data_IF_202732474871
#
_entry.id   IF_202732474871
#
_cell.length_a   1.000
_cell.length_b   1.000
_cell.length_c   1.000
_cell.angle_alpha   90.00
_cell.angle_beta   90.00
_cell.angle_gamma   90.00
#
_symmetry.space_group_name_H-M   'P 1'
#
loop_
_entity.id
_entity.type
_entity.pdbx_description
1 polymer ?
#
# COMPACT_ATOMS: atom_id res chain seq x y z
N UNK A 1 -14.30 21.02 13.05
CA UNK A 1 -14.15 21.14 12.44
C UNK A 1 -14.13 20.51 13.13
N UNK A 2 -14.66 19.94 12.57
CA UNK A 2 -14.11 20.17 12.05
C UNK A 2 -13.66 20.21 12.54
N UNK A 3 -14.41 19.72 12.54
CA UNK A 3 -13.99 20.24 12.92
C UNK A 3 -14.31 19.78 12.70
N UNK A 4 -13.90 19.45 12.89
CA UNK A 4 -13.87 19.34 12.59
C UNK A 4 -14.19 18.80 13.27
N UNK A 5 -14.45 17.82 13.23
CA UNK A 5 -14.61 18.07 12.81
C UNK A 5 -14.56 17.70 13.46
N UNK A 6 -14.90 17.34 13.13
CA UNK A 6 -15.38 17.65 13.56
C UNK A 6 -15.47 17.52 13.35
N UNK A 7 -15.61 17.23 13.33
CA UNK A 7 -15.89 17.73 13.74
C UNK A 7 -16.11 17.56 13.44
N UNK A 8 -16.61 16.98 13.76
CA UNK A 8 -16.49 17.41 13.96
C UNK A 8 -16.58 17.08 14.45
N UNK A 9 -17.29 16.89 14.77
CA UNK A 9 -16.94 16.62 15.07
C UNK A 9 -16.87 16.78 15.24
N UNK A 10 -16.91 16.50 15.33
CA UNK A 10 -16.86 17.10 15.60
C UNK A 10 -17.11 16.84 15.61
N UNK A 11 -17.52 16.56 15.71
CA UNK A 11 -17.14 16.79 15.64
C UNK A 11 -17.02 15.79 15.78
N UNK A 12 -16.77 15.88 15.57
CA UNK A 12 -16.62 14.98 15.56
C UNK A 12 -16.29 13.96 15.77
N UNK A 13 -15.87 13.70 16.24
CA UNK A 13 -15.24 12.76 16.36
C UNK A 13 -15.78 11.37 16.83
N UNK A 14 -16.64 11.17 16.43
CA UNK A 14 -16.89 9.75 17.06
C UNK A 14 -16.52 8.93 15.01
N UNK A 15 -15.22 9.01 14.84
CA UNK A 15 -14.75 8.30 13.62
C UNK A 15 -14.86 6.63 13.60
N UNK A 16 -14.57 6.61 14.69
CA UNK A 16 -14.21 5.37 15.24
C UNK A 16 -15.73 4.05 15.09
N UNK A 17 -16.40 4.82 14.78
CA UNK A 17 -17.83 3.96 14.88
C UNK A 17 -17.69 3.26 13.21
N UNK A 18 -17.10 3.98 12.07
CA UNK A 18 -16.94 3.33 10.65
C UNK A 18 -15.76 2.63 10.87
N UNK A 19 -14.95 2.54 11.80
CA UNK A 19 -13.57 1.75 11.32
C UNK A 19 -12.92 2.32 10.55
N UNK A 20 -12.87 3.11 10.06
CA UNK A 20 -11.38 4.27 9.49
C UNK A 20 -10.48 4.45 10.17
N UNK A 21 -9.08 3.69 9.38
CA UNK A 21 -8.14 4.03 10.70
C UNK A 21 -7.53 5.30 10.60
N UNK A 22 -6.94 5.56 11.65
CA UNK A 22 -6.99 7.05 12.12
C UNK A 22 -5.98 7.65 11.13
N UNK A 23 -6.04 8.88 10.32
CA UNK A 23 -4.86 9.28 9.83
C UNK A 23 -4.58 10.71 10.35
N UNK A 24 -2.92 11.22 10.51
CA UNK A 24 -2.43 12.22 10.71
C UNK A 24 -2.95 13.30 10.14
N UNK A 25 -2.74 14.76 10.35
CA UNK A 25 -3.23 15.70 9.46
C UNK A 25 -1.89 15.50 8.60
N UNK A 26 -2.66 15.72 7.01
CA UNK A 26 -1.03 15.83 6.05
C UNK A 26 -0.16 14.47 5.69
N UNK A 27 -1.06 13.53 6.70
CA UNK A 27 -0.37 11.93 6.27
C UNK A 27 -1.37 10.83 5.49
N UNK A 28 -0.63 10.55 4.71
CA UNK A 28 -1.69 9.46 3.78
C UNK A 28 -1.43 8.15 4.39
N UNK A 29 -2.60 7.00 4.91
CA UNK A 29 -2.35 6.17 5.27
C UNK A 29 -3.24 5.10 3.56
N UNK A 30 -1.95 3.88 4.05
CA UNK A 30 -2.43 2.89 2.72
C UNK A 30 -1.88 1.56 3.00
N UNK A 31 -2.79 0.87 2.68
CA UNK A 31 -2.74 -0.80 3.04
C UNK A 31 -2.47 -1.33 1.33
N UNK A 32 -1.65 -2.37 1.18
CA UNK A 32 -1.17 -2.54 0.30
C UNK A 32 -1.16 -4.53 0.34
N UNK A 33 -1.60 -5.11 -0.89
CA UNK A 33 -1.41 -6.45 -1.08
C UNK A 33 -0.86 -6.95 -2.28
N UNK A 34 -0.31 -8.51 -2.08
CA UNK A 34 -1.00 -8.70 -3.43
C UNK A 34 -0.49 -10.12 -3.87
N UNK A 35 -1.05 -10.32 -4.86
CA UNK A 35 -1.80 -11.52 -5.00
C UNK A 35 -0.84 -12.36 -6.68
N UNK A 36 -1.40 -13.73 -6.77
CA UNK A 36 -0.36 -14.52 -7.42
C UNK A 36 -1.37 -15.33 -8.59
N UNK A 37 -1.95 -15.25 -9.46
CA UNK A 37 -1.99 -16.37 -10.35
C UNK A 37 -0.98 -17.31 -11.21
N UNK A 38 -1.25 -18.97 -10.30
CA UNK A 38 0.00 -19.99 -10.81
C UNK A 38 -0.45 -20.27 -12.05
N UNK A 39 -1.29 -20.00 -12.65
CA UNK A 39 -1.87 -21.01 -13.93
C UNK A 39 -1.54 -19.66 -14.99
N UNK A 40 -1.69 -18.41 -14.83
CA UNK A 40 -1.44 -17.46 -15.97
C UNK A 40 0.11 -16.95 -15.32
N UNK A 41 0.57 -16.90 -14.34
CA UNK A 41 2.10 -16.32 -14.00
C UNK A 41 1.33 -15.03 -13.96
N UNK A 42 0.52 -14.51 -13.95
CA UNK A 42 0.41 -13.27 -13.96
C UNK A 42 0.35 -12.43 -11.90
N UNK A 43 0.61 -11.50 -11.39
CA UNK A 43 0.23 -11.15 -10.22
C UNK A 43 -0.08 -9.65 -10.11
N UNK A 44 -0.53 -9.60 -9.08
CA UNK A 44 -1.71 -8.07 -8.98
C UNK A 44 -1.15 -7.39 -7.89
N UNK A 45 -1.42 -6.05 -7.39
CA UNK A 45 -1.70 -5.38 -6.24
C UNK A 45 -3.25 -4.72 -6.24
N UNK A 46 -3.28 -4.80 -4.79
CA UNK A 46 -4.21 -3.80 -4.45
C UNK A 46 -4.09 -2.91 -3.32
N UNK A 47 -4.54 -1.75 -3.28
CA UNK A 47 -3.70 -1.14 -2.29
C UNK A 47 -5.01 -0.02 -2.09
N UNK A 48 -5.90 0.68 -0.85
CA UNK A 48 -6.76 1.36 -0.67
C UNK A 48 -5.88 2.17 0.27
N UNK A 49 -6.20 3.84 0.00
CA UNK A 49 -5.63 4.91 0.51
C UNK A 49 -6.57 5.37 0.70
N UNK A 50 -6.05 6.24 2.74
CA UNK A 50 -6.74 7.29 3.17
C UNK A 50 -5.80 8.58 3.15
N UNK A 51 -6.88 9.59 2.75
CA UNK A 51 -6.18 11.25 2.86
C UNK A 51 -7.31 12.51 3.31
N UNK A 52 -7.49 13.06 4.07
CA UNK A 52 -8.18 14.04 4.24
C UNK A 52 -9.43 13.72 4.15
N UNK A 53 -9.76 12.37 4.54
CA UNK A 53 -11.16 12.20 4.38
C UNK A 53 -11.42 11.57 3.09
N UNK A 54 -10.80 11.27 2.08
CA UNK A 54 -11.06 10.56 0.92
C UNK A 54 -10.57 8.77 0.83
N UNK A 55 -11.11 8.21 0.34
CA UNK A 55 -10.58 6.66 0.18
C UNK A 55 -10.60 6.87 -1.41
N UNK A 56 -8.93 6.27 -1.72
CA UNK A 56 -8.87 5.80 -3.26
C UNK A 56 -8.32 4.44 -3.10
N UNK A 57 -8.49 3.39 -4.26
CA UNK A 57 -8.39 2.34 -4.48
C UNK A 57 -7.84 1.75 -5.76
N UNK A 58 -7.19 0.80 -5.37
CA UNK A 58 -6.22 0.44 -6.83
C UNK A 58 -6.28 -0.95 -6.78
N UNK A 59 -7.12 -1.29 -7.80
CA UNK A 59 -6.53 -3.17 -8.17
C UNK A 59 -6.03 -3.06 -9.43
N UNK A 60 -4.82 -3.91 -9.84
CA UNK A 60 -3.62 -4.19 -10.65
C UNK A 60 -3.48 -5.40 -11.04
N UNK A 61 -2.89 -5.28 -12.59
CA UNK A 61 -2.86 -7.01 -13.05
C UNK A 61 -1.70 -6.14 -13.72
N UNK A 62 -0.82 -7.63 -13.68
CA UNK A 62 0.64 -7.47 -14.01
C UNK A 62 0.78 -8.67 -14.66
N UNK A 63 1.92 -8.90 -15.81
CA UNK A 63 2.65 -9.66 -16.11
C UNK A 63 3.71 -9.97 -16.56
N UNK A 64 4.66 -9.10 -16.32
CA UNK A 64 6.11 -8.91 -16.63
C UNK A 64 6.89 -10.44 -16.36
N UNK A 65 7.25 -11.07 -16.74
CA UNK A 65 7.72 -12.80 -17.26
C UNK A 65 9.09 -12.51 -16.14
N UNK A 66 9.75 -11.58 -15.97
CA UNK A 66 11.09 -11.17 -15.24
C UNK A 66 10.67 -11.13 -13.28
N UNK A 67 9.25 -10.45 -13.42
CA UNK A 67 8.91 -10.07 -12.20
C UNK A 67 8.08 -11.33 -11.57
N UNK A 68 7.28 -11.71 -12.62
CA UNK A 68 6.57 -12.96 -12.22
C UNK A 68 7.02 -13.95 -11.23
N UNK A 69 8.59 -13.91 -11.36
CA UNK A 69 8.90 -15.33 -10.23
C UNK A 69 9.05 -15.15 -8.45
N UNK A 70 8.79 -13.76 -8.19
CA UNK A 70 8.50 -13.33 -7.19
C UNK A 70 7.23 -13.36 -6.63
N UNK A 71 6.19 -14.33 -7.59
CA UNK A 71 4.70 -14.21 -7.36
C UNK A 71 3.51 -13.12 -6.46
N UNK A 72 3.32 -13.42 -5.92
CA UNK A 72 2.47 -12.36 -4.64
C UNK A 72 3.57 -11.42 -4.03
N UNK A 73 4.70 -11.60 -4.19
CA UNK A 73 6.02 -10.49 -3.35
C UNK A 73 5.41 -9.81 -4.78
N UNK A 74 5.79 -9.71 -5.93
CA UNK A 74 5.97 -8.89 -7.03
C UNK A 74 4.65 -7.96 -6.99
N UNK A 75 3.64 -8.31 -6.76
CA UNK A 75 2.11 -7.50 -6.28
C UNK A 75 2.55 -6.43 -5.48
N UNK A 76 2.91 -6.81 -4.27
CA UNK A 76 3.24 -6.00 -3.07
C UNK A 76 4.08 -5.09 -3.22
N UNK A 77 5.00 -5.31 -4.10
CA UNK A 77 6.08 -4.53 -4.45
C UNK A 77 5.59 -3.60 -5.36
N UNK A 78 4.50 -3.84 -6.69
CA UNK A 78 3.86 -3.07 -7.34
C UNK A 78 2.73 -2.27 -6.26
N UNK A 79 2.45 -2.71 -5.15
CA UNK A 79 1.16 -1.44 -5.07
C UNK A 79 1.87 -1.05 -3.91
N UNK A 80 2.85 -1.23 -3.25
CA UNK A 80 3.93 -0.13 -2.48
C UNK A 80 3.90 0.97 -3.30
N UNK A 81 5.09 0.87 -4.63
CA UNK A 81 5.02 1.62 -5.66
C UNK A 81 4.12 2.57 -6.03
N UNK A 82 2.99 2.27 -6.15
CA UNK A 82 1.55 2.86 -6.32
C UNK A 82 1.20 4.01 -5.23
N UNK A 83 1.52 3.56 -4.40
CA UNK A 83 1.27 4.43 -2.87
C UNK A 83 1.80 5.55 -3.06
N UNK A 84 3.44 5.42 -3.19
CA UNK A 84 4.12 5.80 -3.27
C UNK A 84 4.35 6.90 -4.03
N UNK A 85 3.81 6.26 -5.38
CA UNK A 85 3.36 7.49 -6.52
C UNK A 85 1.99 8.32 -6.12
N UNK A 86 1.20 8.21 -5.56
CA UNK A 86 0.11 8.31 -5.14
C UNK A 86 0.44 9.56 -4.57
N UNK A 87 1.42 9.51 -4.01
CA UNK A 87 1.68 10.80 -2.69
C UNK A 87 2.58 11.12 -3.91
N UNK A 88 3.70 11.57 -4.70
CA UNK A 88 4.27 12.60 -5.65
C UNK A 88 2.83 13.43 -6.67
N UNK A 89 2.22 12.61 -7.03
CA UNK A 89 0.96 13.38 -7.98
C UNK A 89 0.03 13.60 -7.35
N UNK A 90 -0.12 13.85 -6.49
CA UNK A 90 -0.89 15.05 -4.87
C UNK A 90 -0.35 15.25 -4.11
N UNK A 91 1.19 15.83 -3.76
CA UNK A 91 1.83 16.46 -3.59
C UNK A 91 1.77 16.12 -1.91
N UNK A 92 1.48 15.00 -1.69
CA UNK A 92 1.84 14.13 0.02
C UNK A 92 3.17 14.23 0.26
N UNK A 93 3.05 14.70 1.33
CA UNK A 93 4.32 14.73 1.90
C UNK A 93 4.99 13.33 2.87
N UNK A 94 3.59 12.62 3.41
CA UNK A 94 4.08 11.43 4.55
C UNK A 94 3.13 10.25 3.93
N UNK A 95 3.39 9.56 4.29
CA UNK A 95 2.44 8.23 3.91
C UNK A 95 2.91 7.43 5.34
N UNK A 96 2.39 6.49 5.88
CA UNK A 96 2.22 5.37 6.50
C UNK A 96 1.70 3.91 5.73
N UNK A 97 2.67 3.04 5.17
CA UNK A 97 2.02 1.98 4.89
C UNK A 97 2.26 1.05 5.20
N UNK A 98 0.78 0.25 5.39
CA UNK A 98 0.75 -0.92 5.85
C UNK A 98 0.91 -2.20 5.38
N UNK A 99 1.74 -3.30 5.50
CA UNK A 99 1.59 -4.03 4.59
C UNK A 99 2.69 -5.30 5.36
N UNK A 100 2.14 -6.49 4.18
CA UNK A 100 2.09 -8.29 4.97
C UNK A 100 3.81 -8.57 4.93
N UNK A 101 4.54 -8.51 3.80
CA UNK A 101 5.14 -9.25 3.53
C UNK A 101 6.70 -8.10 4.02
N UNK A 102 7.90 -8.47 4.99
CA UNK A 102 8.99 -7.72 5.04
C UNK A 102 9.54 -7.24 4.42
N UNK A 103 9.82 -8.10 3.18
CA UNK A 103 10.32 -7.04 2.17
C UNK A 103 10.03 -6.36 1.67
N UNK A 104 8.72 -5.56 1.93
CA UNK A 104 8.36 -4.09 1.04
C UNK A 104 9.25 -3.39 2.12
N UNK A 105 9.33 -3.34 3.21
CA UNK A 105 10.42 -2.34 4.38
C UNK A 105 11.28 -2.55 3.82
N UNK A 106 12.12 -3.96 4.06
CA UNK A 106 13.45 -4.26 4.09
C UNK A 106 14.01 -4.27 2.97
N UNK A 107 13.40 -4.16 1.91
CA UNK A 107 14.72 -3.94 0.46
C UNK A 107 14.35 -2.49 0.47
N UNK A 108 13.64 -1.40 1.04
CA UNK A 108 13.89 -0.29 0.99
C UNK A 108 14.79 0.44 2.18
N UNK A 109 14.60 -0.13 2.78
CA UNK A 109 16.00 0.48 4.32
C UNK A 109 17.17 -0.56 3.91
N UNK A 110 17.36 -1.50 3.39
CA UNK A 110 18.47 -1.84 3.05
C UNK A 110 19.33 -3.21 4.15
N UNK A 111 18.11 -3.54 4.98
CA UNK A 111 17.96 -4.39 5.31
C UNK A 111 18.09 -5.77 4.51
N UNK A 112 17.70 -5.55 3.75
CA UNK A 112 18.02 -6.92 3.06
C UNK A 112 18.08 -6.41 1.50
N UNK A 113 19.51 -7.20 0.89
CA UNK A 113 20.05 -7.04 -0.27
C UNK A 113 19.42 -6.83 -1.50
N UNK A 114 19.24 -6.18 -2.57
CA UNK A 114 18.56 -6.45 -3.85
C UNK A 114 19.06 -7.21 -4.87
N UNK A 115 18.77 -8.17 -4.76
CA UNK A 115 19.56 -8.90 -6.33
C UNK A 115 18.66 -9.14 -6.92
N UNK A 116 17.56 -8.98 -7.17
CA UNK A 116 16.51 -9.18 -8.57
C UNK A 116 16.17 -7.74 -9.05
N UNK A 117 16.31 -7.83 -10.56
CA UNK A 117 15.70 -6.68 -10.95
C UNK A 117 14.54 -6.18 -10.36
N UNK A 118 13.06 -6.86 -10.00
CA UNK A 118 12.31 -5.88 -9.46
C UNK A 118 12.56 -5.93 -8.11
N UNK A 119 13.38 -5.91 -7.41
CA UNK A 119 14.01 -5.57 -5.79
C UNK A 119 14.52 -3.96 -5.88
N UNK A 120 15.72 -4.53 -7.16
CA UNK A 120 16.30 -3.43 -7.68
C UNK A 120 15.87 -2.36 -7.68
N UNK A 121 15.08 -2.38 -8.91
CA UNK A 121 14.16 -1.58 -9.72
C UNK A 121 13.25 -1.06 -8.39
N UNK A 122 12.81 -1.25 -7.14
CA UNK A 122 11.78 -1.42 -6.23
C UNK A 122 12.88 0.01 -5.18
N UNK A 123 14.18 -0.39 -4.84
CA UNK A 123 14.92 -0.03 -4.43
C UNK A 123 15.52 1.42 -4.76
N UNK A 124 15.43 1.17 -6.10
CA UNK A 124 15.80 2.67 -6.80
C UNK A 124 14.53 3.34 -6.68
N UNK A 125 12.96 3.31 -6.85
CA UNK A 125 12.34 3.98 -6.84
C UNK A 125 12.02 4.74 -5.25
N UNK A 126 12.11 3.67 -4.57
CA UNK A 126 11.63 4.56 -3.03
C UNK A 126 13.02 5.27 -2.94
N UNK A 127 14.22 5.30 -3.09
CA UNK A 127 15.07 6.33 -3.15
C UNK A 127 15.08 7.60 -3.68
N UNK A 128 14.63 7.68 -5.04
CA UNK A 128 13.68 8.56 -5.34
C UNK A 128 12.62 9.21 -4.75
N UNK A 129 11.96 8.53 -4.13
CA UNK A 129 10.47 8.82 -3.57
C UNK A 129 11.07 9.84 -2.05
N UNK A 130 11.44 9.04 -1.21
CA UNK A 130 12.38 9.43 -0.49
C UNK A 130 12.58 11.07 0.01
N UNK A 131 13.50 11.50 -1.41
CA UNK A 131 13.48 12.79 -1.22
C UNK A 131 12.37 13.74 -1.25
N UNK A 132 11.01 13.53 -1.22
CA UNK A 132 10.04 14.35 -1.48
C UNK A 132 8.91 13.91 -0.21
N UNK A 133 9.05 12.71 0.13
CA UNK A 133 7.65 11.84 0.45
C UNK A 133 8.48 11.04 1.49
N UNK A 134 8.45 11.14 2.79
CA UNK A 134 8.15 10.57 4.26
C UNK A 134 7.70 9.44 4.25
N UNK A 135 7.92 7.85 4.02
CA UNK A 135 7.46 6.74 4.02
C UNK A 135 7.70 5.96 5.41
N UNK A 136 6.55 5.55 6.46
CA UNK A 136 6.94 5.13 7.13
C UNK A 136 6.04 3.83 6.62
N UNK A 137 6.97 2.45 7.21
CA UNK A 137 6.49 1.24 7.06
C UNK A 137 5.93 0.36 8.33
N UNK A 138 4.77 -0.24 7.99
CA UNK A 138 3.75 -0.91 9.50
C UNK A 138 3.61 -2.13 9.12
N UNK A 139 4.17 -3.09 9.50
CA UNK A 139 4.46 -4.59 9.66
C UNK A 139 2.87 -4.92 9.87
N UNK A 140 1.42 -5.16 9.00
CA UNK A 140 0.60 -6.13 10.01
C UNK A 140 0.20 -7.61 10.05
N UNK A 141 -0.24 -8.14 11.12
CA UNK A 141 -0.04 -9.44 10.84
C UNK A 141 -0.71 -10.24 9.93
N UNK A 142 -0.45 -11.22 9.15
CA UNK A 142 -0.62 -11.71 8.24
C UNK A 142 -2.07 -12.33 8.74
N UNK A 143 -3.27 -12.42 8.18
CA UNK A 143 -4.80 -13.07 8.53
C UNK A 143 -4.72 -12.90 9.80
N UNK A 144 -4.41 -11.46 10.57
CA UNK A 144 -5.09 -11.00 11.47
C UNK A 144 -6.26 -10.45 11.53
N UNK A 145 -7.19 -10.28 10.57
CA UNK A 145 -8.44 -10.07 10.39
C UNK A 145 -8.40 -8.39 10.14
N UNK A 146 -7.73 -7.67 10.29
CA UNK A 146 -7.23 -6.57 10.29
C UNK A 146 -8.35 -6.09 8.93
N UNK A 147 -8.84 -5.33 8.97
CA UNK A 147 -10.35 -5.04 7.61
C UNK A 147 -9.76 -4.25 6.71
N UNK A 148 -8.49 -3.61 6.60
CA UNK A 148 -8.22 -3.08 5.47
C UNK A 148 -7.18 -3.92 4.93
N UNK A 149 -6.62 -4.19 5.36
CA UNK A 149 -5.60 -5.40 4.94
C UNK A 149 -6.19 -6.19 4.05
N UNK A 150 -7.37 -6.78 4.18
CA UNK A 150 -8.22 -7.90 4.03
C UNK A 150 -9.24 -7.18 2.54
N UNK A 151 -9.39 -5.91 2.45
CA UNK A 151 -9.58 -4.98 1.57
C UNK A 151 -8.88 -5.10 0.70
N UNK A 152 -7.45 -4.49 0.85
CA UNK A 152 -6.55 -4.80 -0.02
C UNK A 152 -6.08 -6.16 -0.75
N UNK A 153 -6.74 -7.10 -0.11
CA UNK A 153 -6.30 -8.24 -0.76
C UNK A 153 -7.41 -8.82 -1.63
N UNK A 154 -8.36 -8.48 -1.17
CA UNK A 154 -9.79 -8.57 -1.78
C UNK A 154 -9.28 -8.18 -3.30
N UNK A 155 -8.67 -6.62 -3.55
CA UNK A 155 -8.38 -5.80 -4.45
C UNK A 155 -7.73 -6.55 -5.71
N UNK A 156 -6.31 -6.94 -4.92
CA UNK A 156 -5.55 -8.02 -5.43
C UNK A 156 -5.79 -9.20 -6.11
N UNK A 157 -6.65 -9.73 -5.70
CA UNK A 157 -7.06 -11.28 -6.21
C UNK A 157 -8.64 -10.52 -7.21
N UNK A 158 -9.38 -9.53 -7.17
CA UNK A 158 -10.24 -9.03 -8.00
C UNK A 158 -9.39 -8.78 -9.40
N UNK A 159 -8.44 -8.34 -9.29
CA UNK A 159 -8.03 -7.88 -10.69
C UNK A 159 -7.49 -8.92 -11.24
N UNK A 160 -7.37 -10.17 -10.95
CA UNK A 160 -6.78 -11.51 -11.02
C UNK A 160 -8.34 -12.31 -12.04
N UNK A 161 -8.83 -11.86 -11.06
CA UNK A 161 -10.17 -12.36 -11.50
C UNK A 161 -10.36 -13.65 -10.49
N UNK A 162 -9.42 -13.74 -9.44
CA UNK A 162 -9.77 -14.60 -8.18
C UNK A 162 -10.95 -14.49 -7.26
N UNK A 163 -12.11 -15.66 -7.27
CA UNK A 163 -12.85 -15.66 -6.04
C UNK A 163 -12.65 -15.86 -4.78
#
# INVERSE_FOLDING_TARGET
KLEDAKAFLGENEQISLFDEPKERKSTAVAYVDGSYNISTKEYACGVIIFYEGKETTFSRKFSNPENASMRNVAGEIEGAKLAMQFCIDNHIEEIDIYYDYEGVEKWCTGAWKTNKSGTISYRQFYDEIKKSVKVSFNKVKGHSGDKYNDVADRLAKDALGIK
#
